data_IF_509830510528
#
_entry.id   IF_509830510528
#
_cell.length_a   1.000
_cell.length_b   1.000
_cell.length_c   1.000
_cell.angle_alpha   90.00
_cell.angle_beta   90.00
_cell.angle_gamma   90.00
#
_symmetry.space_group_name_H-M   'P 1'
#
loop_
_entity.id
_entity.type
_entity.pdbx_description
1 polymer ?
#
# COMPACT_ATOMS: atom_id res chain seq x y z
N UNK A 1 4.63 -7.51 8.18
CA UNK A 1 4.51 -6.15 9.03
C UNK A 1 3.41 -6.95 9.72
N UNK A 2 2.53 -7.45 9.48
CA UNK A 2 0.91 -7.74 10.45
C UNK A 2 1.46 -8.11 12.16
N UNK A 3 2.23 -8.88 12.01
CA UNK A 3 2.99 -9.23 13.43
C UNK A 3 3.71 -7.96 14.15
N UNK A 4 4.36 -7.25 13.25
CA UNK A 4 4.91 -6.12 14.13
C UNK A 4 4.05 -5.00 14.24
N UNK A 5 3.24 -4.88 13.65
CA UNK A 5 1.77 -3.74 14.10
C UNK A 5 1.46 -4.61 15.22
N UNK A 6 0.96 -5.52 15.66
CA UNK A 6 0.39 -6.50 16.76
C UNK A 6 -1.14 -7.29 16.26
N UNK A 7 -0.70 -8.42 15.72
CA UNK A 7 -2.19 -9.23 15.32
C UNK A 7 -2.97 -9.15 15.66
N UNK A 8 -3.04 -8.39 17.00
CA UNK A 8 -4.46 -8.31 17.92
C UNK A 8 -4.81 -7.03 19.12
N UNK A 9 -5.72 -6.35 19.52
CA UNK A 9 -5.79 -5.71 20.31
C UNK A 9 -4.74 -5.46 21.10
N UNK A 10 -4.57 -6.82 21.96
CA UNK A 10 -3.48 -7.28 23.11
C UNK A 10 -2.58 -7.30 22.49
N UNK A 11 -1.79 -7.30 21.45
CA UNK A 11 -0.36 -6.97 21.03
C UNK A 11 -0.18 -6.33 20.20
N UNK A 12 -0.64 -4.53 20.48
CA UNK A 12 -0.51 -3.98 19.53
C UNK A 12 0.36 -3.05 20.11
N UNK A 13 1.46 -2.08 19.45
CA UNK A 13 2.30 -1.27 19.43
C UNK A 13 1.81 -0.03 20.27
N UNK A 14 0.86 0.31 19.76
CA UNK A 14 0.18 1.42 19.88
C UNK A 14 -1.01 1.48 19.77
N UNK A 15 -2.31 2.18 20.45
CA UNK A 15 -3.64 2.53 20.62
C UNK A 15 -4.17 1.83 19.23
N UNK A 16 -5.24 0.96 18.79
CA UNK A 16 -6.15 1.04 17.72
C UNK A 16 -4.96 0.83 16.26
N UNK A 17 -3.99 0.48 16.27
CA UNK A 17 -2.95 -0.19 15.37
C UNK A 17 -2.74 -1.17 14.71
N UNK A 18 -3.90 -2.06 15.90
CA UNK A 18 -3.53 -3.64 15.13
C UNK A 18 -5.10 -3.55 14.02
N UNK A 19 -5.62 -2.44 13.70
CA UNK A 19 -6.55 -2.30 12.75
C UNK A 19 -6.06 -2.35 11.22
N UNK A 20 -5.08 -1.53 11.88
CA UNK A 20 -3.70 -1.42 9.87
C UNK A 20 -2.73 -3.31 9.50
N UNK A 21 -2.92 -3.17 10.69
CA UNK A 21 -2.60 -5.47 10.67
C UNK A 21 -3.60 -5.88 9.75
N UNK A 22 -4.71 -5.79 10.25
CA UNK A 22 -5.77 -6.53 8.98
C UNK A 22 -6.13 -5.80 7.82
N UNK A 23 -5.61 -4.86 7.34
CA UNK A 23 -5.94 -4.71 6.03
C UNK A 23 -4.75 -4.50 5.56
N UNK A 24 -3.51 -5.05 5.43
CA UNK A 24 -1.75 -5.78 5.10
C UNK A 24 -2.83 -6.83 4.55
N UNK A 25 -2.40 -7.31 3.22
CA UNK A 25 -2.66 -8.24 2.39
C UNK A 25 -1.71 -8.30 1.28
N UNK A 26 -0.90 -10.04 0.88
CA UNK A 26 -0.37 -9.73 -0.38
C UNK A 26 1.14 -9.14 -0.36
N UNK A 27 0.86 -7.92 -1.36
CA UNK A 27 1.95 -7.00 -1.61
C UNK A 27 1.52 -5.73 -1.03
N UNK A 28 0.73 -5.29 0.08
CA UNK A 28 0.71 -4.16 0.57
C UNK A 28 2.13 -3.76 1.55
N UNK A 29 2.04 -2.51 1.27
CA UNK A 29 3.33 -1.56 2.06
C UNK A 29 2.74 -0.73 3.09
N UNK A 30 3.89 -0.01 4.02
CA UNK A 30 3.31 0.83 4.97
C UNK A 30 4.09 1.94 4.52
N UNK A 31 3.56 2.99 4.95
CA UNK A 31 3.95 4.24 4.67
C UNK A 31 3.71 4.90 6.24
N UNK A 32 4.80 5.77 6.82
CA UNK A 32 4.91 6.33 7.92
C UNK A 32 5.28 7.79 7.75
N UNK A 33 4.71 8.48 8.03
CA UNK A 33 5.08 10.12 7.13
C UNK A 33 4.12 11.08 8.25
N UNK A 34 5.04 12.45 8.69
CA UNK A 34 4.16 13.43 9.15
C UNK A 34 3.52 14.43 8.21
N UNK A 35 3.47 14.18 7.29
CA UNK A 35 2.86 14.68 5.61
C UNK A 35 1.25 15.01 5.94
N UNK A 36 0.47 15.88 5.42
CA UNK A 36 -0.50 16.19 5.12
C UNK A 36 -1.42 14.85 5.10
N UNK A 37 -2.54 14.28 4.59
CA UNK A 37 -3.05 13.55 4.07
C UNK A 37 -3.53 13.88 2.70
N UNK A 38 -3.78 14.85 2.31
CA UNK A 38 -4.19 15.71 1.55
C UNK A 38 -2.64 15.72 0.12
N UNK A 39 -1.61 16.33 0.78
CA UNK A 39 -0.43 15.97 0.41
C UNK A 39 0.18 14.56 -0.12
N UNK A 40 0.17 13.62 0.67
CA UNK A 40 0.06 12.33 0.45
C UNK A 40 -0.79 11.90 -0.99
N UNK A 41 -2.32 11.74 -0.41
CA UNK A 41 -2.99 11.34 -1.71
C UNK A 41 -3.08 11.89 -2.63
N UNK A 42 -2.71 13.51 -3.06
CA UNK A 42 -2.09 14.23 -4.80
C UNK A 42 -0.68 13.46 -4.73
N UNK A 43 0.03 12.97 -3.80
CA UNK A 43 1.17 12.62 -4.27
C UNK A 43 1.32 10.99 -5.23
N UNK A 44 0.63 10.10 -4.25
CA UNK A 44 0.24 8.83 -4.99
C UNK A 44 -0.82 9.05 -6.25
N UNK A 45 -1.68 9.77 -6.60
CA UNK A 45 -2.70 10.20 -7.44
C UNK A 45 -1.75 10.51 -9.02
N UNK A 46 -0.41 11.43 -8.27
CA UNK A 46 0.11 11.83 -9.65
C UNK A 46 1.55 11.02 -9.97
N UNK A 47 1.40 9.91 -9.17
CA UNK A 47 3.06 9.50 -9.13
C UNK A 47 2.64 7.97 -10.91
N UNK A 48 3.40 8.40 -12.00
CA UNK A 48 3.20 7.58 -13.23
C UNK A 48 4.70 6.94 -13.22
N UNK A 49 5.15 5.73 -13.46
CA UNK A 49 6.13 5.27 -14.18
C UNK A 49 5.84 4.34 -14.97
N UNK A 50 6.92 3.95 -15.97
CA UNK A 50 7.05 2.64 -17.05
C UNK A 50 7.23 1.58 -16.83
N UNK A 51 6.47 0.80 -16.08
CA UNK A 51 7.88 -0.75 -15.99
C UNK A 51 7.05 -1.22 -17.24
N UNK A 52 8.06 -2.67 -17.16
CA UNK A 52 7.47 -3.80 -17.89
C UNK A 52 6.38 -4.51 -17.77
N UNK A 53 5.48 -5.09 -18.56
CA UNK A 53 4.55 -6.04 -18.13
C UNK A 53 4.71 -6.84 -17.49
N UNK A 54 4.50 -7.50 -16.01
CA UNK A 54 4.69 -8.88 -15.51
C UNK A 54 3.87 -9.04 -16.17
N UNK A 55 3.64 -11.07 -15.86
CA UNK A 55 3.13 -12.16 -16.75
C UNK A 55 1.92 -12.15 -16.01
N UNK A 56 0.98 -12.52 -16.47
CA UNK A 56 -0.26 -12.21 -16.19
C UNK A 56 -1.00 -10.56 -15.97
N UNK A 57 -0.68 -10.01 -15.99
CA UNK A 57 -0.87 -8.67 -16.39
C UNK A 57 -1.82 -8.44 -17.39
N UNK A 58 -3.75 -7.85 -17.03
CA UNK A 58 -3.89 -7.22 -18.32
C UNK A 58 -3.32 -6.25 -18.59
N UNK A 59 -3.37 -5.83 -20.33
CA UNK A 59 -2.69 -5.33 -21.26
C UNK A 59 -3.84 -3.74 -21.16
N UNK A 60 -3.08 -2.68 -20.37
CA UNK A 60 -3.85 -1.58 -20.33
C UNK A 60 -4.24 -0.44 -22.01
N UNK A 61 -3.62 -0.99 -22.87
CA UNK A 61 -3.83 -1.11 -23.78
C UNK A 61 -3.48 -1.92 -24.96
N UNK A 62 -3.97 -1.89 -26.22
CA UNK A 62 -3.94 -2.73 -27.67
C UNK A 62 -2.64 -1.67 -27.55
N UNK A 63 -1.44 -3.15 -27.92
CA UNK A 63 -0.55 -2.67 -28.90
C UNK A 63 -0.30 -3.15 -30.08
N UNK A 64 0.19 -2.39 -31.26
CA UNK A 64 0.28 -2.81 -32.64
C UNK A 64 2.00 -3.01 -32.55
N UNK A 65 2.08 -4.01 -33.92
CA UNK A 65 3.29 -3.99 -33.96
C UNK A 65 3.38 -2.99 -35.53
#
# INVERSE_FOLDING_TARGET
MQFALGPSAWNEIHHAIFKASKLLHGDDELLITDMPKEEVESLFDSYEDFDFTRTESIAVETVYD
#
